data_IF_812728771575
#
_entry.id   IF_812728771575
#
_cell.length_a   1.000
_cell.length_b   1.000
_cell.length_c   1.000
_cell.angle_alpha   90.00
_cell.angle_beta   90.00
_cell.angle_gamma   90.00
#
_symmetry.space_group_name_H-M   'P 1'
#
loop_
_entity.id
_entity.type
_entity.pdbx_description
1 polymer ?
#
# COMPACT_ATOMS: atom_id res chain seq x y z
N UNK A 1 4.47 11.50 -1.65
CA UNK A 1 4.64 10.06 -1.41
C UNK A 1 4.80 9.50 -2.71
N UNK A 2 5.47 8.11 -2.99
CA UNK A 2 6.38 8.01 -4.18
C UNK A 2 5.24 6.69 -4.64
N UNK A 3 4.62 6.40 -3.55
CA UNK A 3 3.11 5.18 -3.84
C UNK A 3 2.41 4.61 -2.86
N UNK A 4 1.20 4.74 -3.36
CA UNK A 4 -0.43 4.02 -2.57
C UNK A 4 -0.34 2.78 -3.41
N UNK A 5 -0.54 1.90 -2.82
CA UNK A 5 -0.86 0.60 -2.91
C UNK A 5 -1.97 -0.46 -2.49
N UNK A 6 -3.00 -1.52 -2.08
CA UNK A 6 -3.61 -2.00 -1.65
C UNK A 6 -3.40 -3.46 -2.24
N UNK A 7 -3.16 -4.63 -0.97
CA UNK A 7 -3.05 -5.68 -0.88
C UNK A 7 -3.92 -6.36 -1.87
N UNK A 8 -4.43 -6.85 -2.41
CA UNK A 8 -5.28 -8.09 -2.72
C UNK A 8 -4.92 -9.96 -2.95
N UNK A 9 -4.06 -9.99 -2.64
CA UNK A 9 -3.53 -11.58 -2.83
C UNK A 9 -4.07 -11.92 -1.49
N UNK A 10 -5.01 -12.99 -1.82
CA UNK A 10 -5.54 -13.78 -0.01
C UNK A 10 -4.74 -15.10 0.08
N UNK A 11 -3.67 -15.38 -0.80
CA UNK A 11 -2.92 -16.38 -0.35
C UNK A 11 -1.53 -15.71 0.23
N UNK A 12 -1.10 -14.52 0.03
CA UNK A 12 -0.21 -13.88 0.92
C UNK A 12 -0.13 -14.06 2.25
N UNK A 13 0.99 -14.09 3.28
CA UNK A 13 0.60 -14.24 5.15
C UNK A 13 1.85 -14.24 5.50
N UNK A 14 2.94 -13.82 4.90
CA UNK A 14 3.99 -13.16 5.71
C UNK A 14 4.52 -11.97 5.56
N UNK A 15 3.89 -11.30 7.21
CA UNK A 15 3.70 -9.63 7.74
C UNK A 15 5.69 -9.49 8.23
N UNK A 16 6.51 -10.40 8.10
CA UNK A 16 7.65 -9.92 8.70
C UNK A 16 8.37 -9.62 7.00
N UNK A 17 8.02 -10.13 5.62
CA UNK A 17 8.90 -10.03 4.60
C UNK A 17 8.21 -8.76 3.80
N UNK A 18 8.10 -7.42 4.02
CA UNK A 18 7.73 -6.42 3.37
C UNK A 18 7.13 -6.72 1.39
N UNK A 19 8.00 -7.37 1.10
CA UNK A 19 7.65 -7.89 -0.57
C UNK A 19 6.26 -8.46 -0.79
N UNK A 20 6.01 -9.51 0.31
CA UNK A 20 4.82 -10.26 0.42
C UNK A 20 3.97 -9.20 1.29
N UNK A 21 4.28 -8.42 2.60
CA UNK A 21 3.63 -8.06 3.48
C UNK A 21 2.69 -6.81 2.85
N UNK A 22 2.78 -6.16 1.74
CA UNK A 22 2.17 -5.53 0.76
C UNK A 22 1.08 -5.97 -0.04
N UNK A 23 1.21 -7.38 -0.10
CA UNK A 23 0.40 -8.16 -1.24
C UNK A 23 -0.75 -8.57 -0.54
N UNK A 24 -0.41 -8.68 0.65
CA UNK A 24 -1.37 -9.38 1.72
C UNK A 24 -3.15 -8.38 1.56
N UNK A 25 -4.08 -9.29 1.14
CA UNK A 25 -5.33 -8.83 1.07
C UNK A 25 -5.95 -7.81 2.69
N UNK A 26 -6.42 -7.13 2.04
CA UNK A 26 -6.52 -6.12 2.91
C UNK A 26 -5.76 -4.84 3.79
N UNK A 27 -4.66 -5.01 3.19
CA UNK A 27 -3.26 -4.18 3.94
C UNK A 27 -3.09 -3.15 2.55
N UNK A 28 -2.89 -1.85 2.68
CA UNK A 28 -2.31 -0.96 2.01
C UNK A 28 -0.78 -0.77 2.20
N UNK A 29 -0.02 0.16 1.50
CA UNK A 29 1.14 0.15 1.25
C UNK A 29 1.23 1.37 1.07
N UNK A 30 2.10 2.93 1.80
CA UNK A 30 2.62 4.24 1.84
C UNK A 30 4.64 4.00 0.99
N UNK A 31 4.47 4.75 0.32
CA UNK A 31 5.92 4.61 -0.09
C UNK A 31 6.65 6.07 -0.03
N UNK A 32 7.80 5.71 0.54
CA UNK A 32 8.33 7.34 0.34
C UNK A 32 10.10 7.24 -0.61
N UNK A 33 10.38 8.35 -0.87
CA UNK A 33 11.47 8.48 -1.58
C UNK A 33 10.89 8.57 -3.45
N UNK A 34 11.57 7.84 -4.08
CA UNK A 34 11.77 7.90 -5.61
C UNK A 34 10.40 7.30 -5.94
N UNK A 35 9.93 8.25 -6.99
CA UNK A 35 8.49 7.98 -7.59
C UNK A 35 8.91 8.28 -9.27
N UNK A 36 10.07 7.99 -9.82
CA UNK A 36 10.31 8.48 -11.13
C UNK A 36 9.73 7.19 -11.91
N UNK A 37 9.73 6.17 -11.02
CA UNK A 37 9.54 4.56 -11.84
C UNK A 37 8.00 4.90 -12.06
N UNK A 38 7.40 5.62 -11.41
CA UNK A 38 5.65 5.45 -11.65
C UNK A 38 4.92 6.66 -12.05
N UNK A 39 6.16 7.53 -13.16
CA UNK A 39 5.89 9.04 -13.68
C UNK A 39 5.93 10.09 -12.52
N UNK A 40 6.36 10.12 -11.45
CA UNK A 40 6.90 11.10 -10.65
C UNK A 40 7.59 12.02 -10.65
N UNK A 41 7.94 13.44 -10.12
CA UNK A 41 8.83 14.15 -10.22
C UNK A 41 9.96 14.11 -9.28
N UNK A 42 9.85 12.88 -8.34
CA UNK A 42 10.82 13.62 -7.25
C UNK A 42 11.96 11.78 -7.64
N UNK A 43 13.26 12.29 -7.61
CA UNK A 43 14.07 11.42 -8.12
C UNK A 43 15.26 11.11 -6.79
N UNK A 44 15.43 9.86 -6.03
CA UNK A 44 15.99 9.47 -5.26
C UNK A 44 16.58 8.54 -5.01
N UNK A 45 17.64 8.40 -4.21
CA UNK A 45 18.35 6.78 -4.19
C UNK A 45 17.80 6.09 -3.16
N UNK A 46 16.50 6.17 -2.62
CA UNK A 46 15.41 5.72 -1.82
C UNK A 46 13.99 5.75 -1.87
N UNK A 47 13.72 4.06 -1.78
CA UNK A 47 12.19 4.05 -2.01
C UNK A 47 12.16 2.89 -1.20
N UNK A 48 10.99 3.49 0.25
CA UNK A 48 10.92 2.64 1.29
C UNK A 48 9.56 2.53 1.44
N UNK A 49 8.71 1.27 1.31
CA UNK A 49 7.54 1.29 1.93
C UNK A 49 7.09 0.82 3.18
N UNK A 50 5.93 1.54 3.69
CA UNK A 50 5.49 1.25 4.88
C UNK A 50 3.91 0.67 5.02
N UNK A 51 3.82 -0.31 5.70
CA UNK A 51 2.48 -1.10 5.46
C UNK A 51 1.60 -1.12 6.52
N UNK A 52 0.43 -0.74 6.05
CA UNK A 52 -0.77 -0.63 7.16
C UNK A 52 -1.55 -1.89 7.24
N UNK A 53 -1.77 -2.43 8.08
CA UNK A 53 -2.29 -3.06 8.78
C UNK A 53 -3.88 -2.49 8.82
N UNK A 54 -4.95 -3.69 8.19
CA UNK A 54 -6.14 -2.93 8.76
C UNK A 54 -6.57 -1.24 8.63
N UNK A 55 -6.19 -1.03 7.74
CA UNK A 55 -6.54 0.35 6.81
C UNK A 55 -8.05 0.90 6.98
N UNK A 56 -8.11 2.14 7.54
CA UNK A 56 -9.77 2.44 6.51
C UNK A 56 -9.13 3.41 5.56
N UNK A 57 -9.20 3.30 4.60
CA UNK A 57 -8.76 3.77 3.37
C UNK A 57 -10.19 4.52 2.63
N UNK A 58 -10.12 5.63 1.97
CA UNK A 58 -11.10 6.39 1.25
C UNK A 58 -10.35 7.09 0.33
N UNK A 59 -11.22 6.95 -1.11
CA UNK A 59 -11.14 7.39 -2.19
C UNK A 59 -12.19 8.53 -2.09
N UNK A 60 -11.73 9.86 -2.79
CA UNK A 60 -13.04 10.79 -3.34
C UNK A 60 -13.79 10.78 -2.46
N UNK A 61 -13.82 11.13 -0.56
CA UNK A 61 -14.58 10.74 0.14
C UNK A 61 -15.33 9.32 0.69
N UNK A 62 -15.15 8.38 -0.62
CA UNK A 62 -15.92 7.17 -0.36
C UNK A 62 -15.11 6.02 0.36
N UNK A 63 -15.40 5.77 1.43
CA UNK A 63 -14.81 4.50 2.15
C UNK A 63 -14.41 3.16 2.03
N UNK A 64 -13.43 2.66 0.83
CA UNK A 64 -13.30 1.44 0.03
C UNK A 64 -12.71 0.05 0.68
N UNK A 65 -12.04 0.34 2.00
CA UNK A 65 -11.56 -0.48 3.30
C UNK A 65 -12.07 0.58 4.13
N UNK A 66 -12.60 -0.11 4.89
CA UNK A 66 -13.34 -0.29 6.52
C UNK A 66 -12.14 -1.03 7.50
N UNK A 67 -11.50 -0.73 8.54
CA UNK A 67 -10.86 -1.23 9.22
C UNK A 67 -10.40 -3.17 8.78
N UNK A 68 -9.54 -2.70 7.67
CA UNK A 68 -9.23 -4.36 6.89
C UNK A 68 -9.67 -4.51 6.07
N UNK A 69 -11.49 -4.54 5.84
CA UNK A 69 -12.31 -5.17 5.45
C UNK A 69 -12.54 -4.40 3.89
N UNK A 70 -12.80 -5.07 2.67
CA UNK A 70 -12.78 -4.33 1.15
C UNK A 70 -14.84 -4.39 1.85
N UNK A 71 -15.05 -2.65 0.94
CA UNK A 71 -16.47 -2.47 1.47
C UNK A 71 -17.10 -1.81 0.02
N UNK A 72 -16.68 -2.35 -1.34
CA UNK A 72 -17.28 -2.02 -2.21
C UNK A 72 -17.43 -3.31 -3.65
#
# INVERSE_FOLDING_TARGET
>A
CAELGIGTNPNARRPDNVLEAEKIRETIHIAIGDSSHMGGKVTADLHQDFIVPKPTLKFDGKVIIKDGKITV
#
